data_IF_098977656340
#
_entry.id   IF_098977656340
#
_cell.length_a   1.000
_cell.length_b   1.000
_cell.length_c   1.000
_cell.angle_alpha   90.00
_cell.angle_beta   90.00
_cell.angle_gamma   90.00
#
_symmetry.space_group_name_H-M   'P 1'
#
loop_
_entity.id
_entity.type
_entity.pdbx_description
1 polymer ?
#
# COMPACT_ATOMS: atom_id res chain seq x y z
N UNK A 1 13.43 -13.57 22.59
CA UNK A 1 12.15 -13.54 21.89
C UNK A 1 11.52 -14.53 21.74
N UNK A 2 10.02 -15.30 22.41
CA UNK A 2 9.43 -16.27 21.83
C UNK A 2 9.54 -16.50 20.62
N UNK A 3 9.89 -17.47 19.93
CA UNK A 3 9.58 -18.06 19.22
C UNK A 3 8.48 -18.29 18.55
N UNK A 4 7.75 -18.24 17.13
CA UNK A 4 6.65 -18.61 16.18
C UNK A 4 5.32 -17.08 16.21
N UNK A 5 6.01 -16.00 17.15
CA UNK A 5 4.78 -15.14 16.98
C UNK A 5 5.07 -14.11 16.03
N UNK A 6 4.02 -13.38 15.27
CA UNK A 6 3.81 -12.86 13.88
C UNK A 6 4.90 -11.50 14.50
N UNK A 7 5.45 -10.62 14.03
CA UNK A 7 6.13 -9.54 14.45
C UNK A 7 5.24 -8.04 13.64
N UNK A 8 5.50 -6.52 14.32
CA UNK A 8 4.72 -6.11 13.97
C UNK A 8 6.38 -5.14 13.99
N UNK A 9 6.56 -4.42 11.99
CA UNK A 9 7.21 -3.31 12.12
C UNK A 9 6.67 -1.67 11.83
N UNK A 10 6.48 -1.21 12.61
CA UNK A 10 5.94 0.10 12.46
C UNK A 10 7.12 0.91 11.58
N UNK A 11 6.70 2.13 11.16
CA UNK A 11 7.92 2.81 10.19
C UNK A 11 6.74 4.28 9.70
N UNK A 12 7.67 5.07 9.64
CA UNK A 12 6.82 6.69 9.16
C UNK A 12 6.02 6.34 7.53
N UNK A 13 7.23 5.60 6.55
CA UNK A 13 6.75 5.31 5.00
C UNK A 13 7.22 4.14 5.05
N UNK A 14 6.64 3.98 3.82
CA UNK A 14 6.73 2.41 3.07
C UNK A 14 8.07 2.51 2.38
N UNK A 15 8.47 0.78 1.90
CA UNK A 15 10.04 0.73 1.50
C UNK A 15 9.79 0.98 -0.05
N UNK A 16 8.95 1.53 -0.44
CA UNK A 16 9.28 1.88 -2.03
C UNK A 16 8.03 2.80 -2.36
N UNK A 17 7.99 3.83 -3.73
CA UNK A 17 7.34 4.84 -3.69
C UNK A 17 6.29 4.51 -4.90
N UNK A 18 5.52 3.57 -4.59
CA UNK A 18 4.58 3.29 -6.11
C UNK A 18 3.51 4.93 -6.71
N UNK A 19 3.72 5.64 -5.25
CA UNK A 19 2.58 7.07 -5.75
C UNK A 19 2.88 7.69 -6.87
N UNK A 20 1.85 8.39 -7.32
CA UNK A 20 1.86 9.30 -8.27
C UNK A 20 1.02 10.78 -7.99
N UNK A 21 1.46 12.07 -8.59
CA UNK A 21 0.43 13.02 -7.99
C UNK A 21 -0.53 12.61 -9.13
N UNK A 22 -1.72 13.98 -9.24
CA UNK A 22 -2.74 13.63 -9.97
C UNK A 22 -2.65 13.89 -11.47
N UNK A 23 -1.35 14.50 -11.79
CA UNK A 23 -1.23 13.96 -13.21
C UNK A 23 -0.45 12.76 -13.46
N UNK A 24 -0.70 11.66 -12.90
CA UNK A 24 0.32 10.44 -12.88
C UNK A 24 1.66 10.64 -13.05
N UNK A 25 2.61 11.66 -12.43
CA UNK A 25 3.88 12.09 -12.30
C UNK A 25 4.24 10.75 -11.14
N UNK A 26 5.25 10.31 -11.24
CA UNK A 26 6.07 9.61 -10.14
C UNK A 26 6.44 10.74 -9.40
N UNK A 27 6.35 10.37 -7.89
CA UNK A 27 6.88 11.10 -7.15
C UNK A 27 8.00 10.59 -6.39
N UNK A 28 8.95 11.20 -6.60
CA UNK A 28 10.34 11.07 -6.22
C UNK A 28 10.41 11.21 -4.54
N UNK A 29 10.17 10.47 -3.83
CA UNK A 29 10.50 10.76 -2.24
C UNK A 29 11.59 10.76 -1.26
N UNK A 30 12.36 11.39 -1.61
CA UNK A 30 13.84 11.54 -0.92
C UNK A 30 14.20 11.03 0.74
N UNK A 31 13.39 11.87 1.22
CA UNK A 31 13.14 11.49 2.70
C UNK A 31 12.27 10.76 3.35
N UNK A 32 11.79 9.48 2.07
CA UNK A 32 11.08 8.11 2.59
C UNK A 32 12.54 7.10 2.61
N UNK A 33 11.57 6.11 3.17
CA UNK A 33 12.14 4.59 3.40
C UNK A 33 12.66 4.04 2.46
N UNK A 34 12.17 4.50 1.23
CA UNK A 34 12.43 3.48 -0.36
C UNK A 34 13.77 4.45 -0.64
N UNK A 35 14.65 5.47 -0.31
CA UNK A 35 15.78 6.06 -0.57
C UNK A 35 16.85 5.75 1.24
N UNK A 36 17.78 5.89 0.88
CA UNK A 36 18.64 5.20 -0.84
C UNK A 36 18.84 3.66 -0.39
N UNK A 37 18.91 2.80 -1.89
CA UNK A 37 18.31 1.82 -2.18
C UNK A 37 19.58 0.84 -0.63
N UNK A 38 20.35 1.44 -0.86
CA UNK A 38 21.48 0.04 0.08
C UNK A 38 20.90 0.24 1.44
N UNK A 39 20.20 1.16 2.17
CA UNK A 39 19.58 1.63 3.27
C UNK A 39 18.56 0.72 3.21
N UNK A 40 17.78 0.85 2.02
CA UNK A 40 16.18 -0.14 1.94
C UNK A 40 16.61 -1.79 1.57
N UNK A 41 17.80 -2.28 1.33
CA UNK A 41 17.67 -3.30 1.32
C UNK A 41 18.26 -3.78 2.57
N UNK A 42 19.40 -3.04 3.24
CA UNK A 42 19.75 -3.72 4.94
C UNK A 42 18.72 -4.01 5.66
N UNK A 43 17.54 -2.77 5.09
CA UNK A 43 16.33 -2.69 6.71
C UNK A 43 15.66 -3.98 6.45
N UNK A 44 15.23 -4.15 4.98
CA UNK A 44 14.35 -5.02 4.51
C UNK A 44 14.67 -6.64 4.80
N UNK A 45 16.06 -7.12 4.48
CA UNK A 45 16.86 -8.02 4.71
C UNK A 45 16.80 -8.54 6.14
N UNK A 46 16.99 -7.31 7.23
CA UNK A 46 16.73 -7.34 8.60
C UNK A 46 15.48 -8.18 9.16
N UNK A 47 14.34 -7.30 8.37
CA UNK A 47 12.95 -7.45 9.21
C UNK A 47 12.49 -8.80 8.04
N UNK A 48 12.93 -9.44 7.31
CA UNK A 48 12.59 -10.69 6.48
C UNK A 48 12.69 -11.65 7.68
N UNK A 49 14.43 -11.67 8.40
CA UNK A 49 14.58 -12.49 9.28
C UNK A 49 14.07 -12.65 10.57
N UNK A 50 12.82 -12.34 10.58
CA UNK A 50 11.67 -12.26 11.13
C UNK A 50 10.44 -13.14 11.41
N UNK A 51 9.74 -13.71 12.49
CA UNK A 51 8.95 -14.42 11.88
C UNK A 51 7.58 -13.83 11.62
N UNK A 52 7.00 -14.22 10.58
CA UNK A 52 5.86 -13.45 9.70
C UNK A 52 5.82 -11.92 10.07
N UNK A 53 6.46 -11.73 9.38
CA UNK A 53 6.66 -10.11 9.29
C UNK A 53 5.57 -9.41 8.71
N UNK A 54 4.73 -8.15 9.69
CA UNK A 54 4.21 -7.25 8.74
C UNK A 54 4.64 -5.67 8.95
N UNK A 55 5.03 -5.01 8.19
CA UNK A 55 5.42 -4.03 7.92
C UNK A 55 4.16 -2.77 8.19
N UNK A 56 3.57 -1.84 9.07
CA UNK A 56 2.89 -0.90 9.08
C UNK A 56 3.43 0.40 8.58
N UNK A 57 2.81 1.22 7.89
CA UNK A 57 3.78 2.68 7.51
C UNK A 57 2.37 3.36 7.36
N UNK A 58 2.96 4.55 7.21
CA UNK A 58 2.28 5.81 6.42
C UNK A 58 2.38 6.85 5.86
N UNK A 59 2.21 8.22 6.21
CA UNK A 59 2.39 8.98 5.33
C UNK A 59 2.18 9.61 3.75
N UNK A 60 2.23 8.47 3.21
CA UNK A 60 2.55 8.28 1.45
C UNK A 60 0.40 8.29 0.80
N UNK A 61 -0.39 8.99 1.79
CA UNK A 61 -1.39 9.50 1.43
C UNK A 61 -2.90 8.34 0.45
N UNK A 62 -1.88 7.03 0.37
CA UNK A 62 -2.39 6.26 -0.23
C UNK A 62 -2.31 4.65 0.93
N UNK A 63 -3.96 4.25 0.46
CA UNK A 63 -3.68 3.04 1.42
C UNK A 63 -3.66 1.89 0.23
N UNK A 64 -2.20 0.99 0.66
CA UNK A 64 -1.90 0.14 -0.42
C UNK A 64 -1.75 -0.88 0.51
N UNK A 65 -1.64 -2.25 -0.23
CA UNK A 65 -0.85 -3.55 0.82
C UNK A 65 0.43 -4.05 -0.97
N UNK A 66 1.55 -4.01 -0.56
CA UNK A 66 2.66 -4.50 -1.22
C UNK A 66 3.64 -5.20 -0.68
N UNK A 67 4.04 -6.49 -1.45
CA UNK A 67 5.59 -7.14 -0.92
C UNK A 67 6.18 -6.40 -0.97
N UNK A 68 7.18 -5.68 -0.22
CA UNK A 68 8.38 -5.02 -0.73
C UNK A 68 9.95 -5.71 -0.99
N UNK A 69 9.55 -6.50 -2.46
CA UNK A 69 10.98 -7.00 -2.78
C UNK A 69 12.22 -6.56 -2.53
N UNK A 70 13.32 -7.90 -2.49
CA UNK A 70 14.82 -7.36 -2.16
C UNK A 70 15.45 -7.83 -4.02
N UNK A 71 15.65 -8.65 -4.11
CA UNK A 71 16.30 -9.34 -5.21
C UNK A 71 15.26 -9.49 -6.34
N UNK A 72 14.01 -10.00 -5.46
CA UNK A 72 12.73 -9.90 -6.27
C UNK A 72 11.56 -9.37 -6.04
N UNK A 73 10.53 -9.80 -6.93
CA UNK A 73 9.28 -8.93 -6.56
C UNK A 73 8.55 -9.17 -5.18
N UNK A 74 9.07 -10.62 -4.49
CA UNK A 74 8.24 -11.71 -3.43
C UNK A 74 9.04 -12.06 -2.36
N UNK A 75 10.31 -11.47 -2.50
CA UNK A 75 10.99 -12.05 -1.78
C UNK A 75 11.47 -11.15 -0.05
N UNK A 76 11.07 -10.35 -0.24
CA UNK A 76 10.52 -9.40 0.97
C UNK A 76 9.59 -9.01 2.29
N UNK A 77 9.39 -8.77 3.07
CA UNK A 77 8.32 -8.75 3.87
C UNK A 77 6.99 -8.19 3.41
N UNK A 78 5.38 -8.06 3.17
CA UNK A 78 4.64 -7.44 3.43
C UNK A 78 4.58 -6.19 4.23
N UNK A 79 3.95 -5.39 3.42
CA UNK A 79 3.91 -3.55 3.76
C UNK A 79 2.38 -3.18 3.81
N UNK A 80 1.72 -2.99 4.89
CA UNK A 80 0.39 -2.36 4.60
C UNK A 80 0.50 -0.58 4.87
N UNK A 81 0.62 0.18 4.00
CA UNK A 81 0.70 1.34 3.63
C UNK A 81 -0.94 2.07 4.53
N UNK A 82 -0.94 2.63 5.33
CA UNK A 82 -2.49 3.03 5.96
C UNK A 82 -2.76 4.42 5.23
N UNK A 83 -4.59 4.34 4.38
CA UNK A 83 -4.51 5.58 3.83
C UNK A 83 -4.85 6.64 5.08
N UNK A 84 -4.61 7.92 4.32
CA UNK A 84 -4.87 9.03 5.57
C UNK A 84 -5.84 9.21 5.83
N UNK A 85 -6.80 9.63 6.79
CA UNK A 85 -7.89 9.67 7.85
C UNK A 85 -8.59 11.16 6.82
N UNK A 86 -7.64 12.23 6.77
CA UNK A 86 -7.99 13.61 6.38
C UNK A 86 -6.61 14.30 5.66
N UNK A 87 -6.46 13.24 4.39
CA UNK A 87 -5.32 14.32 3.66
C UNK A 87 -5.49 15.31 2.86
N UNK A 88 -5.06 16.72 2.90
CA UNK A 88 -5.63 17.56 1.97
C UNK A 88 -4.82 16.95 0.44
N UNK A 89 -3.96 16.55 0.11
CA UNK A 89 -3.44 15.68 -0.55
C UNK A 89 -3.29 14.44 -0.84
N UNK A 90 -3.97 14.26 -2.54
CA UNK A 90 -4.06 12.93 -2.40
C UNK A 90 -2.97 12.37 -3.63
N UNK A 91 -3.19 10.69 -3.47
CA UNK A 91 -1.90 10.17 -4.20
C UNK A 91 -2.73 9.21 -4.94
N UNK A 92 -2.10 8.66 -5.98
CA UNK A 92 -2.88 7.45 -6.69
C UNK A 92 -1.54 6.36 -7.28
N UNK A 93 -2.48 4.84 -7.27
CA UNK A 93 -1.39 4.25 -7.97
C UNK A 93 -2.13 3.49 -9.37
N UNK A 94 -2.15 4.02 -10.45
CA UNK A 94 -2.49 3.19 -11.70
C UNK A 94 -1.53 2.45 -12.31
N UNK A 95 -0.75 1.60 -12.04
CA UNK A 95 0.40 0.91 -12.88
C UNK A 95 0.74 1.24 -13.77
N UNK A 96 0.49 2.15 -14.44
CA UNK A 96 0.65 2.29 -16.31
C UNK A 96 0.23 1.37 -17.18
N UNK A 97 -0.83 0.68 -16.51
CA UNK A 97 -1.78 -0.21 -17.49
C UNK A 97 -1.20 -1.58 -16.53
N UNK A 98 -1.82 -2.82 -17.09
CA UNK A 98 -1.80 -4.24 -16.91
C UNK A 98 -0.60 -4.72 -16.12
N UNK A 99 -0.27 -5.00 -14.83
CA UNK A 99 1.19 -5.05 -14.32
C UNK A 99 1.01 -6.66 -14.65
N UNK A 100 2.40 -7.05 -14.82
CA UNK A 100 2.54 -8.59 -14.71
C UNK A 100 2.15 -9.29 -13.04
N UNK A 101 1.25 -10.49 -13.24
CA UNK A 101 1.00 -10.85 -12.10
C UNK A 101 0.30 -10.05 -11.24
N UNK A 102 -0.78 -9.26 -12.22
CA UNK A 102 -2.17 -8.69 -11.39
C UNK A 102 -2.92 -9.72 -11.10
N UNK A 103 -3.56 -9.18 -9.93
CA UNK A 103 -4.78 -9.86 -9.01
C UNK A 103 -5.78 -9.85 -10.04
N UNK A 104 -6.36 -11.19 -10.08
CA UNK A 104 -7.92 -10.93 -10.99
C UNK A 104 -8.78 -10.58 -9.97
N UNK A 105 -9.29 -9.78 -11.26
CA UNK A 105 -10.98 -8.79 -10.65
C UNK A 105 -10.32 -7.72 -9.68
N UNK A 106 -8.56 -7.01 -9.86
CA UNK A 106 -8.24 -6.06 -8.84
C UNK A 106 -7.33 -5.62 -9.84
N UNK A 107 -7.95 -4.15 -10.19
CA UNK A 107 -6.97 -3.37 -10.72
C UNK A 107 -5.74 -2.75 -10.46
N UNK A 108 -4.53 -2.20 -11.01
CA UNK A 108 -3.61 -1.34 -10.36
C UNK A 108 -2.94 -2.54 -9.33
N UNK A 109 -3.10 -4.06 -9.73
CA UNK A 109 -2.14 -4.80 -8.77
C UNK A 109 -1.61 -5.37 -9.48
N UNK A 110 0.13 -5.94 -8.62
CA UNK A 110 0.63 -6.77 -9.76
C UNK A 110 2.37 -6.28 -9.32
N UNK A 111 3.23 -7.01 -10.44
CA UNK A 111 4.94 -6.80 -9.99
C UNK A 111 4.85 -4.98 -10.36
N UNK A 112 5.92 -4.23 -9.70
CA UNK A 112 5.85 -3.02 -10.34
C UNK A 112 7.18 -2.83 -9.49
N UNK A 113 7.97 -1.93 -10.63
CA UNK A 113 9.44 -1.29 -9.81
C UNK A 113 9.32 0.41 -9.74
N UNK A 114 9.50 0.57 -8.42
CA UNK A 114 9.17 2.07 -8.93
C UNK A 114 10.41 2.92 -9.17
N UNK A 115 10.22 4.31 -9.28
CA UNK A 115 11.46 5.15 -9.72
C UNK A 115 12.72 5.00 -9.60
N UNK A 116 13.28 4.39 -8.35
CA UNK A 116 14.25 4.21 -7.79
C UNK A 116 15.04 2.46 -8.02
N UNK A 117 14.17 2.21 -8.78
CA UNK A 117 14.39 0.45 -8.95
C UNK A 117 14.11 -0.63 -7.85
N UNK A 118 13.06 0.08 -6.88
CA UNK A 118 12.79 -0.86 -5.88
C UNK A 118 11.83 -1.76 -6.48
N UNK A 119 11.85 -3.25 -5.93
CA UNK A 119 11.01 -4.34 -6.88
C UNK A 119 9.56 -4.09 -5.83
N UNK A 120 8.40 -4.08 -6.02
CA UNK A 120 7.55 -4.70 -5.41
C UNK A 120 5.78 -5.31 -5.92
N UNK A 121 5.28 -5.88 -5.00
CA UNK A 121 4.20 -6.60 -5.75
C UNK A 121 3.11 -6.08 -5.10
N UNK A 122 2.31 -5.29 -5.79
CA UNK A 122 1.50 -4.49 -4.86
C UNK A 122 -0.31 -5.67 -4.76
N UNK A 123 -0.71 -6.06 -3.90
CA UNK A 123 -1.60 -6.45 -4.13
C UNK A 123 -3.20 -5.85 -3.45
N UNK A 124 -3.05 -4.79 -3.23
CA UNK A 124 -4.15 -3.77 -2.92
C UNK A 124 -4.11 -2.38 -2.85
N UNK A 125 -5.33 -1.77 -3.45
CA UNK A 125 -4.69 -0.14 -3.51
C UNK A 125 -6.28 0.31 -3.20
N UNK A 126 -6.17 1.58 -2.44
CA UNK A 126 -7.36 2.51 -2.38
C UNK A 126 -6.89 3.93 -2.96
N UNK A 127 -7.61 3.52 -4.20
CA UNK A 127 -7.62 5.41 -5.08
C UNK A 127 -8.18 5.88 -4.88
N UNK A 128 -8.19 7.49 -4.90
CA UNK A 128 -9.40 7.98 -4.89
C UNK A 128 -10.23 7.20 -6.21
N UNK A 129 -11.73 7.61 -6.01
CA UNK A 129 -12.44 7.35 -7.02
C UNK A 129 -12.78 8.38 -8.41
N UNK A 130 -11.81 8.95 -8.84
CA UNK A 130 -11.34 9.48 -10.11
C UNK A 130 -9.89 9.14 -10.11
N UNK A 131 -9.99 8.85 -11.74
CA UNK A 131 -8.91 8.17 -11.82
C UNK A 131 -7.89 9.84 -12.66
N UNK A 132 -6.81 9.70 -13.21
CA UNK A 132 -5.66 10.67 -13.46
C UNK A 132 -6.51 11.46 -14.92
N UNK A 133 -6.96 10.58 -15.74
CA UNK A 133 -7.69 10.68 -17.08
C UNK A 133 -8.84 12.04 -16.50
N UNK A 134 -9.93 10.87 -15.66
CA UNK A 134 -11.02 11.89 -15.89
C UNK A 134 -11.07 13.09 -14.68
N UNK A 135 -9.65 13.62 -13.64
CA UNK A 135 -9.47 14.43 -13.38
C UNK A 135 -9.05 15.46 -14.41
N UNK A 136 -8.29 15.07 -15.62
CA UNK A 136 -7.65 16.39 -16.49
C UNK A 136 -8.74 16.46 -17.53
N UNK A 137 -9.70 15.40 -18.02
CA UNK A 137 -10.23 15.77 -19.22
C UNK A 137 -11.44 16.20 -18.38
N UNK A 138 -12.22 15.72 -16.86
CA UNK A 138 -13.03 16.38 -16.83
C UNK A 138 -12.79 17.53 -15.86
N UNK A 139 -12.35 18.34 -16.50
CA UNK A 139 -11.60 19.68 -15.96
C UNK A 139 -11.66 19.92 -15.04
N UNK A 140 -11.65 19.10 -13.74
CA UNK A 140 -12.35 19.37 -12.35
C UNK A 140 -10.96 20.15 -12.12
N UNK A 141 -11.55 21.09 -11.09
CA UNK A 141 -10.51 22.27 -10.77
C UNK A 141 -10.16 21.48 -9.19
N UNK A 142 -9.04 21.90 -8.89
CA UNK A 142 -8.25 21.09 -7.60
C UNK A 142 -8.55 21.71 -6.85
N UNK A 143 -9.56 22.60 -5.94
CA UNK A 143 -10.22 23.22 -5.20
C UNK A 143 -11.53 22.07 -5.29
N UNK A 144 -12.49 22.00 -6.07
CA UNK A 144 -13.36 21.47 -5.95
C UNK A 144 -13.11 19.57 -5.97
N UNK A 145 -12.33 19.08 -6.09
CA UNK A 145 -11.51 17.98 -5.53
C UNK A 145 -11.37 17.46 -4.11
N UNK A 146 -10.61 18.92 -4.04
CA UNK A 146 -10.28 18.46 -2.40
C UNK A 146 -11.26 19.21 -1.25
N UNK A 147 -12.08 19.77 -1.75
CA UNK A 147 -13.40 19.93 -1.06
C UNK A 147 -14.54 18.92 -0.84
N UNK A 148 -14.44 17.93 -1.66
CA UNK A 148 -15.18 17.00 -1.67
C UNK A 148 -14.33 15.63 -2.10
N UNK A 149 -14.99 15.15 -0.29
CA UNK A 149 -14.40 13.92 0.30
C UNK A 149 -14.36 13.09 -0.45
N UNK A 150 -15.96 12.46 -0.66
CA UNK A 150 -16.38 11.53 -1.74
C UNK A 150 -15.73 11.28 -3.18
N UNK A 151 -14.49 11.69 -3.49
CA UNK A 151 -13.70 12.00 -4.62
C UNK A 151 -12.95 11.20 -4.17
N UNK A 152 -12.06 11.47 -3.04
CA UNK A 152 -10.78 10.96 -2.07
C UNK A 152 -11.10 9.59 -1.72
N UNK A 153 -9.88 8.95 -1.59
CA UNK A 153 -9.33 8.11 -0.92
C UNK A 153 -8.86 7.97 0.54
N UNK A 154 -9.87 9.07 1.00
CA UNK A 154 -9.43 9.30 2.62
C UNK A 154 -10.29 8.53 3.14
N UNK A 155 -9.54 7.43 4.10
CA UNK A 155 -9.87 6.06 5.11
C UNK A 155 -9.05 5.90 6.53
N UNK A 156 -9.40 4.74 6.73
CA UNK A 156 -8.48 4.15 7.59
C UNK A 156 -8.44 2.75 7.87
N UNK A 157 -7.22 2.22 8.18
CA UNK A 157 -6.63 0.45 7.83
C UNK A 157 -7.09 -0.40 9.42
N UNK A 158 -7.36 -0.82 9.24
CA UNK A 158 -6.82 -2.08 10.50
C UNK A 158 -6.50 -3.16 9.90
N UNK A 159 -5.59 -3.61 11.13
CA UNK A 159 -4.94 -4.97 11.37
C UNK A 159 -5.63 -6.06 12.10
N UNK A 160 -6.46 -6.92 11.59
CA UNK A 160 -6.61 -8.35 12.68
C UNK A 160 -5.31 -9.07 12.55
N UNK A 161 -5.14 -9.73 13.71
CA UNK A 161 -4.21 -11.08 13.76
C UNK A 161 -5.26 -12.14 14.24
N UNK A 162 -5.01 -13.24 13.33
CA UNK A 162 -6.29 -14.33 13.53
C UNK A 162 -4.45 -15.50 14.10
N UNK A 163 -4.71 -15.45 15.14
CA UNK A 163 -3.40 -16.67 15.57
C UNK A 163 -3.93 -17.93 15.24
N UNK A 164 -5.20 -18.56 14.99
CA UNK A 164 -5.56 -19.96 15.15
C UNK A 164 -5.74 -20.03 13.08
N UNK A 165 -5.59 -19.37 12.66
CA UNK A 165 -5.61 -19.12 10.98
C UNK A 165 -3.81 -19.13 10.30
N UNK A 166 -3.22 -18.48 11.42
CA UNK A 166 -1.61 -17.93 11.32
C UNK A 166 -1.87 -17.25 10.28
N UNK A 167 -2.74 -15.95 10.55
CA UNK A 167 -2.61 -15.23 9.42
C UNK A 167 -3.01 -13.43 9.74
N UNK A 168 -2.50 -12.59 8.89
CA UNK A 168 -3.27 -10.99 8.83
C UNK A 168 -4.26 -10.42 8.34
N UNK A 169 -5.43 -10.39 8.45
CA UNK A 169 -5.96 -9.46 7.75
C UNK A 169 -6.18 -7.87 8.03
N UNK A 170 -5.58 -7.72 6.74
CA UNK A 170 -5.65 -6.21 6.35
C UNK A 170 -6.63 -5.66 5.69
N UNK A 171 -7.40 -4.86 5.98
CA UNK A 171 -8.34 -3.84 5.77
C UNK A 171 -8.33 -2.49 5.61
N UNK A 172 -9.10 -1.97 4.61
CA UNK A 172 -9.16 -0.82 4.11
C UNK A 172 -10.16 -0.18 3.85
N UNK A 173 -10.51 0.87 4.82
CA UNK A 173 -12.07 1.43 4.91
C UNK A 173 -12.12 3.23 4.95
N UNK A 174 -13.28 3.55 4.05
CA UNK A 174 -13.43 4.78 3.59
C UNK A 174 -13.90 5.27 5.02
N UNK A 175 -13.69 6.59 5.21
CA UNK A 175 -13.05 7.85 6.44
C UNK A 175 -14.64 7.55 7.43
N UNK A 176 -16.10 7.37 6.82
CA UNK A 176 -17.23 7.21 7.09
C UNK A 176 -17.80 6.07 7.27
N UNK A 177 -17.24 5.41 6.89
CA UNK A 177 -17.65 3.93 7.13
C UNK A 177 -17.72 2.71 8.69
N UNK A 178 -18.61 2.30 9.11
CA UNK A 178 -18.69 1.28 9.75
C UNK A 178 -18.11 0.30 9.64
N UNK A 179 -17.29 -0.48 9.74
CA UNK A 179 -16.49 -1.91 9.69
C UNK A 179 -17.52 -3.02 10.02
N UNK A 180 -18.38 -2.53 10.95
CA UNK A 180 -19.32 -3.93 11.29
C UNK A 180 -20.12 -4.05 10.23
N UNK A 181 -20.90 -2.91 9.32
CA UNK A 181 -21.90 -3.06 8.34
C UNK A 181 -21.48 -2.86 6.77
N UNK A 182 -20.50 -2.23 6.99
CA UNK A 182 -19.84 -1.49 5.32
C UNK A 182 -18.97 -1.97 4.79
N UNK A 183 -18.80 -1.25 3.55
CA UNK A 183 -18.53 -2.04 2.50
C UNK A 183 -16.39 -1.73 2.43
N UNK A 184 -15.68 -1.94 2.52
CA UNK A 184 -14.38 -1.94 2.66
C UNK A 184 -14.52 -1.61 0.62
N UNK A 185 -12.75 -0.35 0.44
CA UNK A 185 -12.44 -0.46 -0.72
C UNK A 185 -12.53 -1.38 -1.32
N UNK A 186 -12.40 -1.52 -2.97
CA UNK A 186 -12.35 -2.58 -4.22
C UNK A 186 -11.09 -3.45 -3.91
N UNK A 187 -10.93 -5.08 -3.99
CA UNK A 187 -9.85 -5.55 -3.60
C UNK A 187 -9.48 -5.72 -2.38
N UNK A 188 -10.04 -5.17 -1.05
CA UNK A 188 -9.88 -5.25 0.14
C UNK A 188 -10.81 -6.42 0.58
N UNK A 189 -10.40 -7.11 1.43
CA UNK A 189 -9.16 -7.45 2.43
C UNK A 189 -8.19 -8.00 1.58
N UNK A 190 -6.89 -7.87 2.27
CA UNK A 190 -5.69 -8.61 1.82
C UNK A 190 -5.49 -9.70 3.04
N UNK A 191 -5.57 -11.26 2.52
CA UNK A 191 -5.18 -12.08 2.93
C UNK A 191 -3.84 -12.39 3.30
N UNK A 192 -2.85 -12.11 4.65
CA UNK A 192 -1.50 -12.35 4.72
C UNK A 192 -1.14 -13.86 5.57
N UNK A 193 -1.07 -14.67 5.06
CA UNK A 193 -0.81 -15.97 6.00
C UNK A 193 0.72 -15.43 6.34
N UNK A 194 0.69 -16.27 7.94
CA UNK A 194 2.23 -15.97 8.52
C UNK A 194 3.74 -16.56 7.81
N UNK A 195 3.30 -17.81 6.71
CA UNK A 195 4.09 -18.59 6.38
C UNK A 195 4.46 -18.07 4.84
N UNK A 196 3.49 -17.20 4.33
CA UNK A 196 3.81 -16.36 3.21
C UNK A 196 5.05 -15.47 3.09
N UNK A 197 5.64 -15.18 3.77
CA UNK A 197 6.88 -14.29 4.04
C UNK A 197 7.74 -15.17 3.97
N UNK A 198 8.34 -16.10 4.51
CA UNK A 198 9.64 -16.93 4.82
C UNK A 198 9.36 -18.18 3.62
N UNK A 199 9.25 -18.23 2.26
CA UNK A 199 9.55 -18.83 1.14
C UNK A 199 10.32 -18.04 0.04
#
# INVERSE_FOLDING_TARGET
MEPGLPRIVITGTMWGSPQTDEHGQPLLDYDANCYPPDGRRRALERVREATAPLVLAGDQHLGLVARQGIDDFEDGPMCFGGPAIAAFWQRWFEGGGQLPNQRNGNPNTGNFTDPFGNKMRVLAVANPKITHSEFEEGNTAWGKFLADRNLKSEGYGLVRVDHAAEQFRLECWEWNTDPRTGKQFEGWPVICPFDAVTS
#
